data_IF_153453201214
#
_entry.id   IF_153453201214
#
_cell.length_a   1.000
_cell.length_b   1.000
_cell.length_c   1.000
_cell.angle_alpha   90.00
_cell.angle_beta   90.00
_cell.angle_gamma   90.00
#
_symmetry.space_group_name_H-M   'P 1'
#
loop_
_entity.id
_entity.type
_entity.pdbx_description
1 polymer ?
#
# COMPACT_ATOMS: atom_id res chain seq x y z
N UNK A 1 -24.47 -7.89 -12.77
CA UNK A 1 -23.38 -8.90 -12.96
C UNK A 1 -22.17 -8.50 -12.98
N UNK A 2 -21.77 -9.11 -11.35
CA UNK A 2 -20.43 -9.46 -11.21
C UNK A 2 -19.20 -10.53 -12.24
N UNK A 3 -18.87 -9.95 -13.18
CA UNK A 3 -18.04 -10.88 -14.32
C UNK A 3 -17.55 -11.97 -13.53
N UNK A 4 -16.81 -11.97 -12.72
CA UNK A 4 -15.92 -12.99 -11.96
C UNK A 4 -14.69 -13.01 -11.94
N UNK A 5 -14.42 -11.79 -13.10
CA UNK A 5 -13.07 -11.25 -13.35
C UNK A 5 -12.82 -9.81 -12.52
N UNK A 6 -12.46 -9.72 -11.41
CA UNK A 6 -11.58 -8.26 -10.68
C UNK A 6 -10.38 -8.11 -11.37
N UNK A 7 -10.39 -7.27 -11.91
CA UNK A 7 -8.80 -6.29 -12.74
C UNK A 7 -8.80 -5.57 -11.94
N UNK A 8 -7.08 -5.96 -11.40
CA UNK A 8 -5.96 -4.82 -11.07
C UNK A 8 -5.81 -3.95 -11.88
N UNK A 9 -6.28 -2.30 -11.37
CA UNK A 9 -5.42 -1.45 -12.29
C UNK A 9 -5.40 -0.67 -11.07
N UNK A 10 -4.34 0.64 -11.16
CA UNK A 10 -4.44 2.14 -10.88
C UNK A 10 -5.10 2.80 -11.85
N UNK A 11 -6.05 3.63 -11.45
CA UNK A 11 -7.07 4.87 -11.55
C UNK A 11 -6.56 5.83 -10.96
N UNK A 12 -5.92 7.00 -11.75
CA UNK A 12 -4.95 8.40 -12.09
C UNK A 12 -6.12 9.42 -12.10
N UNK A 13 -6.35 9.99 -11.19
CA UNK A 13 -7.33 10.87 -11.41
C UNK A 13 -7.53 12.48 -11.10
N UNK A 14 -6.01 13.11 -11.74
CA UNK A 14 -5.44 14.33 -11.77
C UNK A 14 -6.50 15.20 -11.00
N UNK A 15 -6.02 15.98 -9.83
CA UNK A 15 -6.61 17.27 -9.54
C UNK A 15 -6.12 18.55 -10.97
N UNK A 16 -7.33 19.16 -11.10
CA UNK A 16 -7.13 20.35 -12.31
C UNK A 16 -6.50 21.54 -11.64
N UNK A 17 -6.26 21.62 -10.31
CA UNK A 17 -5.19 22.96 -9.63
C UNK A 17 -3.82 22.22 -9.99
N UNK A 18 -3.59 21.05 -9.62
CA UNK A 18 -2.04 20.61 -9.46
C UNK A 18 -1.72 20.33 -10.91
N UNK A 19 -2.69 19.94 -11.74
CA UNK A 19 -2.30 19.69 -12.79
C UNK A 19 -3.33 19.92 -14.11
N UNK A 20 -3.46 21.52 -14.70
CA UNK A 20 -4.47 21.74 -15.40
C UNK A 20 -4.76 20.65 -16.97
N UNK A 21 -3.77 20.21 -17.41
CA UNK A 21 -4.16 19.64 -18.47
C UNK A 21 -4.15 18.02 -17.98
N UNK A 22 -4.00 17.86 -16.91
CA UNK A 22 -3.96 16.04 -16.21
C UNK A 22 -5.13 15.66 -17.02
N UNK A 23 -5.30 14.82 -17.76
CA UNK A 23 -6.62 13.46 -18.02
C UNK A 23 -6.15 12.66 -17.23
N UNK A 24 -7.14 11.62 -16.82
CA UNK A 24 -7.76 10.81 -16.23
C UNK A 24 -6.82 9.09 -16.76
N UNK A 25 -6.52 8.58 -16.07
CA UNK A 25 -5.40 7.85 -16.77
C UNK A 25 -5.70 6.45 -15.83
N UNK A 26 -5.63 4.75 -16.82
CA UNK A 26 -5.93 3.90 -16.31
C UNK A 26 -4.79 2.71 -16.69
N UNK A 27 -3.92 2.55 -15.52
CA UNK A 27 -2.33 1.60 -15.32
C UNK A 27 -3.09 0.44 -15.47
N UNK A 28 -2.26 -0.76 -16.30
CA UNK A 28 -2.71 -1.71 -15.74
C UNK A 28 -1.62 -2.46 -15.09
N UNK A 29 -1.83 -2.98 -14.10
CA UNK A 29 -0.97 -3.78 -13.25
C UNK A 29 -0.50 -4.94 -14.25
N UNK A 30 1.33 -5.21 -14.52
CA UNK A 30 1.37 -5.76 -14.73
C UNK A 30 2.15 -7.26 -13.71
N UNK A 31 1.64 -7.08 -13.01
CA UNK A 31 2.10 -8.36 -11.64
C UNK A 31 0.63 -9.43 -11.41
N UNK A 32 0.62 -10.18 -10.84
CA UNK A 32 -0.07 -10.94 -10.32
C UNK A 32 -1.70 -10.21 -9.62
N UNK A 33 -2.89 -10.92 -9.71
CA UNK A 33 -3.84 -9.74 -9.64
C UNK A 33 -4.13 -9.65 -8.17
N UNK A 34 -3.54 -8.24 -7.47
CA UNK A 34 -3.76 -8.76 -5.73
C UNK A 34 -5.19 -8.84 -5.42
N UNK A 35 -6.27 -8.81 -6.02
CA UNK A 35 -7.85 -8.67 -5.39
C UNK A 35 -8.28 -10.00 -5.41
N UNK A 36 -7.68 -10.46 -6.97
CA UNK A 36 -8.05 -12.07 -7.43
C UNK A 36 -7.24 -13.26 -6.31
N UNK A 37 -5.83 -12.74 -6.23
CA UNK A 37 -5.33 -13.71 -4.94
C UNK A 37 -5.75 -13.31 -3.34
N UNK A 38 -6.54 -12.59 -3.21
CA UNK A 38 -6.88 -12.18 -1.76
C UNK A 38 -7.97 -13.25 -1.61
N UNK A 39 -9.09 -12.31 -2.23
CA UNK A 39 -10.46 -13.29 -2.30
C UNK A 39 -9.98 -15.06 -2.69
N UNK A 40 -9.18 -15.43 -3.19
CA UNK A 40 -9.15 -16.76 -3.85
C UNK A 40 -8.58 -17.08 -2.18
N UNK A 41 -7.48 -16.80 -1.56
CA UNK A 41 -6.97 -16.91 -0.35
C UNK A 41 -7.67 -16.88 1.13
N UNK A 42 -8.74 -16.22 0.76
CA UNK A 42 -10.27 -16.15 1.59
C UNK A 42 -10.98 -17.24 1.67
N UNK A 43 -11.17 -17.77 0.39
CA UNK A 43 -11.93 -18.94 -0.16
C UNK A 43 -11.21 -20.22 0.19
N UNK A 44 -9.93 -20.79 0.07
CA UNK A 44 -9.29 -22.02 0.47
C UNK A 44 -8.68 -22.17 1.32
N UNK A 45 -8.49 -20.74 2.17
CA UNK A 45 -7.97 -20.63 3.38
C UNK A 45 -6.00 -21.36 3.02
N UNK A 46 -6.00 -21.17 2.15
CA UNK A 46 -4.44 -20.66 1.74
C UNK A 46 -3.45 -19.41 2.40
N UNK A 47 -2.52 -19.36 2.59
CA UNK A 47 -1.62 -18.03 2.69
C UNK A 47 -2.01 -17.22 1.43
N UNK A 48 -1.97 -16.12 2.00
CA UNK A 48 -2.17 -14.61 0.76
C UNK A 48 -0.68 -14.81 0.27
N UNK A 49 -0.61 -14.10 -0.88
CA UNK A 49 0.75 -14.06 -1.46
C UNK A 49 1.44 -12.47 -0.40
N UNK A 50 0.33 -12.02 0.09
CA UNK A 50 0.77 -11.11 1.27
C UNK A 50 0.13 -11.18 2.47
N UNK A 51 0.94 -11.65 3.29
CA UNK A 51 1.00 -12.00 4.94
C UNK A 51 0.43 -10.60 5.47
N UNK A 52 -0.17 -10.66 6.86
CA UNK A 52 -0.19 -9.31 7.83
C UNK A 52 1.65 -8.86 7.94
N UNK A 53 1.90 -10.03 8.14
CA UNK A 53 3.51 -9.50 9.06
C UNK A 53 4.38 -8.71 7.77
N UNK A 54 4.25 -8.49 6.57
CA UNK A 54 4.81 -8.17 5.51
C UNK A 54 4.17 -7.06 5.69
N UNK A 55 2.57 -6.91 5.62
CA UNK A 55 2.00 -5.70 5.42
C UNK A 55 2.00 -4.34 6.98
N UNK A 56 1.93 -5.19 7.82
CA UNK A 56 2.56 -4.35 9.39
C UNK A 56 3.91 -3.67 9.25
N UNK A 57 5.63 -4.80 8.61
CA UNK A 57 6.42 -4.19 8.61
C UNK A 57 6.39 -2.48 7.24
N UNK A 58 5.50 -2.95 6.31
CA UNK A 58 5.77 -1.99 4.99
C UNK A 58 4.99 -0.68 5.90
N UNK A 59 4.29 -0.72 6.82
CA UNK A 59 3.17 -0.09 7.14
C UNK A 59 4.34 1.00 8.47
N UNK A 60 4.88 0.10 8.98
CA UNK A 60 5.89 0.82 9.58
C UNK A 60 7.14 1.77 9.07
N UNK A 61 7.67 1.13 7.82
CA UNK A 61 8.67 2.19 7.04
C UNK A 61 7.59 3.29 6.63
N UNK A 62 6.34 3.40 6.45
CA UNK A 62 5.65 4.91 5.91
C UNK A 62 5.90 5.39 7.05
N UNK A 63 5.64 5.26 8.31
CA UNK A 63 5.50 5.81 9.52
C UNK A 63 7.03 6.84 9.95
N UNK A 64 8.04 5.94 9.99
CA UNK A 64 9.35 5.76 10.36
C UNK A 64 9.83 7.13 8.99
N UNK A 65 9.73 7.37 7.74
CA UNK A 65 9.61 7.76 7.00
C UNK A 65 9.23 9.53 7.26
N UNK A 66 8.03 9.26 7.87
CA UNK A 66 7.33 10.57 8.27
C UNK A 66 7.93 11.42 9.37
N UNK A 67 8.19 10.46 10.53
CA UNK A 67 8.62 10.32 12.03
C UNK A 67 10.42 11.32 11.25
N UNK A 68 11.17 11.12 10.41
CA UNK A 68 12.41 11.02 10.12
C UNK A 68 12.15 12.44 9.71
N UNK A 69 11.14 12.24 8.78
CA UNK A 69 11.29 13.82 7.90
C UNK A 69 10.73 14.86 8.88
N UNK A 70 9.79 14.88 9.96
CA UNK A 70 9.41 15.70 11.20
C UNK A 70 10.44 16.18 11.91
N UNK A 71 11.56 15.42 12.19
CA UNK A 71 12.07 15.33 13.18
C UNK A 71 13.73 15.73 12.44
N UNK A 72 13.76 15.67 11.60
CA UNK A 72 14.96 16.70 10.92
C UNK A 72 16.48 15.30 11.50
N UNK A 73 15.91 14.52 11.45
CA UNK A 73 17.00 13.18 12.43
C UNK A 73 16.39 11.61 11.39
N UNK A 74 17.80 10.80 12.11
CA UNK A 74 17.77 9.36 11.49
C UNK A 74 16.80 9.02 12.46
N UNK A 75 15.26 8.50 12.19
CA UNK A 75 14.86 7.28 13.19
C UNK A 75 14.60 6.06 13.03
N UNK A 76 15.04 5.07 13.55
CA UNK A 76 14.87 3.68 13.28
C UNK A 76 13.78 2.87 14.23
N UNK A 77 13.64 1.92 13.81
CA UNK A 77 12.38 0.95 14.29
C UNK A 77 13.27 0.93 16.31
N UNK A 78 14.43 0.56 16.53
CA UNK A 78 14.82 0.68 18.17
C UNK A 78 14.43 2.22 19.20
N UNK A 79 14.96 2.99 17.74
CA UNK A 79 14.80 4.45 18.46
C UNK A 79 13.47 5.01 19.17
N UNK A 80 12.30 4.71 18.15
CA UNK A 80 11.05 4.91 18.41
C UNK A 80 10.67 3.83 19.34
N UNK A 81 10.95 2.60 19.39
CA UNK A 81 10.32 2.32 20.83
C UNK A 81 10.98 2.19 21.94
N UNK A 82 12.09 2.73 22.31
CA UNK A 82 12.80 3.04 23.28
C UNK A 82 11.94 4.77 23.96
N UNK A 83 11.43 5.25 22.98
CA UNK A 83 10.64 6.51 23.12
C UNK A 83 9.35 6.23 23.60
N UNK A 84 8.81 4.93 23.35
CA UNK A 84 7.54 4.86 23.78
C UNK A 84 7.55 4.28 25.00
N UNK A 85 8.21 3.64 25.35
CA UNK A 85 8.49 2.92 26.89
C UNK A 85 8.44 4.15 28.10
N UNK A 86 8.22 5.60 27.83
CA UNK A 86 8.44 6.69 28.80
C UNK A 86 7.16 7.58 28.63
#
# INVERSE_FOLDING_TARGET
MVTGRSRTGIRYFPEKINRPDGAAQTGESKDQNHMADFVDAVRTHRTPNAPVEIGYRSAIAAHLANLSYLRRQRVTLASVLEAARH
#
